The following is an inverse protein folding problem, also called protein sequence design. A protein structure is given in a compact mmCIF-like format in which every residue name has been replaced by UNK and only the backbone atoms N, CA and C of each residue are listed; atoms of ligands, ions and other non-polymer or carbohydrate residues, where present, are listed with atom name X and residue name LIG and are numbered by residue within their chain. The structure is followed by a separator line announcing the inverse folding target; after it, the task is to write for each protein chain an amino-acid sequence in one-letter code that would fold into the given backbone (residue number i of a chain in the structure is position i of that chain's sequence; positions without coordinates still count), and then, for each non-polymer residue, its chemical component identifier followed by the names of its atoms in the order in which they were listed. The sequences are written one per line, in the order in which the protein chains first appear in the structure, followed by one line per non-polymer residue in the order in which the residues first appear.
data_IF_053966294726
#
_entry.id   IF_053966294726
#
_cell.length_a   1.000
_cell.length_b   1.000
_cell.length_c   1.000
_cell.angle_alpha   90.00
_cell.angle_beta   90.00
_cell.angle_gamma   90.00
#
_symmetry.space_group_name_H-M   'P 1'
#
loop_
_entity.id
_entity.type
_entity.pdbx_description
1 polymer ?
#
# COMPACT_ATOMS: atom_id res chain seq x y z
N UNK A 1 -24.55 18.35 1.44
CA UNK A 1 -24.24 17.16 2.25
C UNK A 1 -22.60 17.08 2.45
N UNK A 2 -22.66 16.76 3.92
CA UNK A 2 -21.32 16.35 4.37
C UNK A 2 -20.96 15.29 3.63
N UNK A 3 -19.71 15.19 3.68
CA UNK A 3 -19.02 13.97 2.55
C UNK A 3 -18.13 13.28 3.68
N UNK A 4 -17.23 12.03 3.42
CA UNK A 4 -16.77 11.69 4.34
C UNK A 4 -15.35 11.07 3.11
N UNK A 5 -13.92 11.68 3.37
CA UNK A 5 -13.30 11.70 2.13
C UNK A 5 -12.14 11.01 2.70
N UNK A 6 -11.32 9.87 1.69
CA UNK A 6 -10.58 9.08 2.30
C UNK A 6 -9.38 10.13 1.49
N UNK A 7 -8.38 10.29 2.50
CA UNK A 7 -7.04 10.85 1.18
C UNK A 7 -5.64 9.09 1.66
N UNK A 8 -5.02 8.69 0.49
CA UNK A 8 -4.10 8.10 0.62
C UNK A 8 -2.95 8.74 0.37
N UNK A 9 -2.24 9.10 1.30
CA UNK A 9 -0.71 9.59 1.49
C UNK A 9 0.21 8.97 2.06
N UNK A 10 0.98 9.18 0.25
CA UNK A 10 2.67 8.09 0.98
C UNK A 10 3.57 9.55 1.19
N UNK A 11 4.30 9.11 2.17
CA UNK A 11 5.81 9.82 2.69
C UNK A 11 5.48 11.36 2.87
N UNK A 12 3.97 11.99 2.76
CA UNK A 12 3.77 13.29 2.93
C UNK A 12 2.91 13.68 4.37
N UNK A 13 1.86 13.76 4.10
CA UNK A 13 1.16 14.54 5.50
C UNK A 13 0.88 12.83 6.24
N UNK A 14 0.88 13.31 7.48
CA UNK A 14 1.04 14.30 8.33
C UNK A 14 2.73 14.58 9.28
N UNK A 15 3.37 13.66 8.32
CA UNK A 15 4.87 13.75 8.72
C UNK A 15 6.25 14.09 8.67
N UNK A 16 6.11 15.01 7.43
CA UNK A 16 7.00 15.27 6.71
C UNK A 16 6.67 17.10 6.20
N UNK A 17 7.11 18.10 7.05
CA UNK A 17 7.04 19.42 5.99
C UNK A 17 7.65 19.54 4.40
N UNK A 18 6.46 19.97 3.90
CA UNK A 18 6.54 20.13 2.48
C UNK A 18 5.12 20.56 2.06
N UNK A 19 5.71 21.07 0.58
CA UNK A 19 4.66 21.41 -0.41
C UNK A 19 3.28 21.04 -0.61
N UNK A 20 3.34 19.47 -0.50
CA UNK A 20 2.42 18.25 -0.62
C UNK A 20 1.58 19.07 0.99
N UNK A 21 2.05 18.17 1.96
CA UNK A 21 1.79 18.28 3.10
C UNK A 21 1.04 19.82 3.43
N UNK A 22 1.63 21.06 3.11
CA UNK A 22 0.95 22.13 3.66
C UNK A 22 -0.33 22.12 3.13
N UNK A 23 -0.38 22.05 1.79
CA UNK A 23 -1.42 22.06 0.51
C UNK A 23 -2.80 21.18 1.15
N UNK A 24 -2.03 19.72 1.38
CA UNK A 24 -3.15 18.72 2.47
C UNK A 24 -3.80 19.26 3.72
N UNK A 25 -2.88 20.14 4.47
CA UNK A 25 -3.10 20.76 6.37
C UNK A 25 -4.21 22.01 5.67
N UNK A 26 -3.96 22.23 5.03
CA UNK A 26 -4.76 23.69 4.24
C UNK A 26 -5.84 23.29 3.73
N UNK A 27 -6.34 22.27 2.76
CA UNK A 27 -7.14 21.77 2.09
C UNK A 27 -8.13 20.92 3.25
N UNK A 28 -7.94 20.64 4.11
CA UNK A 28 -8.44 20.07 5.25
C UNK A 28 -9.39 21.15 5.82
N UNK A 29 -7.98 21.87 6.42
CA UNK A 29 -8.66 23.04 7.30
C UNK A 29 -9.83 23.81 6.66
N UNK A 30 -9.65 24.13 5.53
CA UNK A 30 -10.70 24.93 4.76
C UNK A 30 -12.19 24.28 4.64
N UNK A 31 -12.12 23.30 4.14
CA UNK A 31 -12.89 22.12 4.30
C UNK A 31 -13.94 21.36 4.95
N UNK A 32 -14.24 22.23 6.57
CA UNK A 32 -14.48 22.43 7.61
C UNK A 32 -15.50 21.36 7.42
N UNK A 33 -16.86 21.36 6.28
CA UNK A 33 -18.16 20.82 5.66
C UNK A 33 -18.10 19.41 5.49
N UNK A 34 -17.15 18.69 5.32
CA UNK A 34 -16.97 17.37 4.89
C UNK A 34 -15.61 16.99 6.27
N UNK A 35 -15.83 15.43 6.62
CA UNK A 35 -15.07 14.60 7.50
C UNK A 35 -14.04 13.82 6.61
N UNK A 36 -13.36 13.81 6.78
CA UNK A 36 -11.73 13.22 6.25
C UNK A 36 -11.29 12.58 6.94
N UNK A 37 -10.76 11.07 6.36
CA UNK A 37 -9.94 9.94 6.79
C UNK A 37 -9.02 10.05 6.67
N UNK A 38 -7.76 9.56 6.68
CA UNK A 38 -6.31 9.51 6.59
C UNK A 38 -5.81 8.31 6.35
N UNK A 39 -5.49 8.08 5.23
CA UNK A 39 -4.59 6.69 4.80
C UNK A 39 -3.11 6.65 4.89
N UNK A 40 -1.78 6.99 5.88
CA UNK A 40 -0.88 7.20 5.33
C UNK A 40 0.31 6.26 5.28
N UNK A 41 0.73 6.29 4.61
CA UNK A 41 1.72 5.35 4.09
C UNK A 41 3.24 5.84 4.24
N UNK A 42 3.95 5.21 5.57
CA UNK A 42 4.89 5.82 6.46
C UNK A 42 6.03 4.71 6.02
N UNK A 43 7.28 5.38 6.08
CA UNK A 43 8.77 4.49 5.63
C UNK A 43 9.68 3.54 6.82
N UNK A 44 8.86 4.48 8.11
CA UNK A 44 9.18 3.32 9.37
C UNK A 44 8.55 3.74 10.36
N UNK A 45 8.42 2.53 11.43
CA UNK A 45 7.24 2.49 12.34
C UNK A 45 7.93 3.19 13.40
N UNK A 46 9.20 4.18 13.46
CA UNK A 46 9.81 5.25 14.44
C UNK A 46 8.66 5.69 14.28
N UNK A 47 8.51 6.39 13.03
CA UNK A 47 7.37 7.59 13.00
C UNK A 47 6.12 7.72 13.34
N UNK A 48 5.69 6.25 13.43
CA UNK A 48 4.11 6.30 13.93
C UNK A 48 3.62 7.31 15.21
N UNK A 49 2.48 7.63 15.31
CA UNK A 49 2.49 9.39 15.84
C UNK A 49 2.83 10.15 16.60
N UNK A 50 3.88 10.57 15.32
CA UNK A 50 5.14 11.67 15.53
C UNK A 50 4.70 12.74 14.15
N UNK A 51 2.90 13.36 14.35
CA UNK A 51 2.58 14.01 13.04
C UNK A 51 3.34 15.24 13.39
N UNK A 52 3.58 16.02 12.45
CA UNK A 52 4.22 17.67 12.82
C UNK A 52 3.47 18.54 12.66
N UNK A 53 2.30 18.23 12.12
CA UNK A 53 1.01 19.16 12.13
C UNK A 53 -0.42 18.39 13.39
N UNK A 54 -0.90 19.65 13.82
CA UNK A 54 -2.24 19.25 14.88
C UNK A 54 -2.89 19.27 13.24
N UNK A 55 -3.82 18.00 14.07
CA UNK A 55 -4.76 17.16 13.05
C UNK A 55 -6.25 18.35 13.27
N UNK A 56 -6.77 19.00 12.46
CA UNK A 56 -7.84 19.63 12.31
C UNK A 56 -9.28 18.47 12.80
N UNK A 57 -9.86 19.05 13.28
CA UNK A 57 -11.18 18.58 14.38
C UNK A 57 -11.95 17.66 13.41
N UNK A 58 -12.12 17.71 12.12
CA UNK A 58 -12.86 17.10 10.82
C UNK A 58 -11.90 16.15 10.27
N UNK A 59 -10.85 15.94 10.90
CA UNK A 59 -10.08 14.41 10.62
C UNK A 59 -10.90 13.57 11.63
N UNK A 60 -11.45 12.15 10.97
CA UNK A 60 -12.38 11.98 12.13
C UNK A 60 -11.53 10.23 12.21
N UNK A 61 -10.72 9.82 11.39
CA UNK A 61 -9.82 8.78 12.01
C UNK A 61 -8.36 8.47 10.86
N UNK A 62 -7.26 8.05 11.62
CA UNK A 62 -6.03 8.13 10.87
C UNK A 62 -5.85 6.60 10.80
N UNK A 63 -5.42 5.86 9.70
CA UNK A 63 -4.86 4.66 9.39
C UNK A 63 -3.34 4.48 9.13
N UNK A 64 -2.43 4.32 10.24
CA UNK A 64 -1.39 4.51 9.43
C UNK A 64 -0.77 2.98 8.94
N UNK A 65 0.17 2.65 7.83
CA UNK A 65 1.29 1.87 7.07
C UNK A 65 2.18 1.79 6.93
N UNK A 66 3.02 1.48 7.93
CA UNK A 66 4.34 1.29 7.42
C UNK A 66 5.08 0.18 6.60
N UNK A 67 6.05 0.95 5.63
CA UNK A 67 6.99 -0.06 5.05
C UNK A 67 8.17 -1.17 5.28
N UNK A 68 8.90 -0.44 6.60
CA UNK A 68 9.06 -1.25 7.41
C UNK A 68 8.72 -2.49 8.02
N UNK A 69 7.40 -2.61 8.43
CA UNK A 69 6.58 -3.66 8.36
C UNK A 69 7.12 -4.71 7.93
N UNK A 70 8.29 -5.40 7.82
CA UNK A 70 9.40 -6.25 7.20
C UNK A 70 8.09 -7.70 7.90
N UNK A 71 7.55 -8.34 7.00
CA UNK A 71 7.16 -10.10 7.67
C UNK A 71 8.59 -10.54 7.26
N UNK A 72 8.95 -10.96 8.82
CA UNK A 72 10.30 -11.67 9.18
C UNK A 72 10.73 -12.64 7.57
N UNK A 73 11.37 -12.63 6.89
CA UNK A 73 12.56 -13.74 6.39
C UNK A 73 12.68 -14.90 6.54
N UNK A 74 11.11 -15.53 5.83
CA UNK A 74 11.09 -16.93 6.26
C UNK A 74 12.46 -17.54 5.29
N UNK A 75 13.06 -18.43 6.30
CA UNK A 75 14.51 -18.51 6.05
C UNK A 75 14.45 -19.39 5.03
N UNK A 76 13.32 -20.44 4.75
CA UNK A 76 13.10 -21.60 3.92
C UNK A 76 11.63 -21.36 3.89
N UNK A 77 11.63 -21.05 2.55
CA UNK A 77 10.54 -20.93 1.56
C UNK A 77 10.61 -21.93 -0.29
N UNK A 78 10.20 -23.16 0.03
CA UNK A 78 10.15 -23.70 -1.19
C UNK A 78 9.81 -23.02 -2.02
N UNK A 79 10.69 -23.51 -3.28
CA UNK A 79 10.22 -22.67 -4.48
C UNK A 79 8.72 -22.52 -4.98
N UNK A 80 7.53 -21.13 -5.05
CA UNK A 80 6.79 -21.80 -5.41
C UNK A 80 6.22 -21.70 -6.91
N UNK A 81 5.36 -22.87 -7.49
CA UNK A 81 4.70 -22.90 -8.27
C UNK A 81 3.51 -22.22 -8.86
N UNK A 82 3.46 -21.53 -9.43
CA UNK A 82 2.43 -20.83 -9.41
C UNK A 82 1.29 -21.72 -10.80
N UNK A 83 -0.14 -21.60 -10.10
CA UNK A 83 -1.06 -22.08 -11.27
C UNK A 83 -1.40 -21.21 -12.64
N UNK A 84 -1.59 -21.71 -13.85
CA UNK A 84 -2.22 -21.06 -14.86
C UNK A 84 -3.21 -19.80 -14.43
N UNK A 85 -3.87 -19.98 -13.82
CA UNK A 85 -4.71 -18.67 -13.00
C UNK A 85 -3.81 -17.58 -12.11
N UNK A 86 -2.70 -17.78 -11.57
CA UNK A 86 -1.95 -17.10 -11.07
C UNK A 86 -0.78 -16.75 -12.21
N UNK A 87 -0.51 -17.08 -12.72
CA UNK A 87 0.34 -16.60 -14.06
C UNK A 87 -0.38 -15.77 -15.16
N UNK A 88 -1.78 -16.56 -15.38
CA UNK A 88 -2.98 -15.10 -16.24
C UNK A 88 -2.57 -13.74 -15.11
N UNK A 89 -3.02 -14.02 -14.23
CA UNK A 89 -3.48 -12.59 -13.21
C UNK A 89 -1.89 -11.76 -13.23
N UNK A 90 -0.90 -12.16 -13.08
CA UNK A 90 0.43 -11.89 -12.77
C UNK A 90 0.66 -11.20 -14.17
N UNK A 91 0.64 -11.88 -15.42
CA UNK A 91 0.99 -11.19 -16.69
C UNK A 91 -0.05 -10.05 -16.87
N UNK A 92 -1.32 -9.88 -16.88
CA UNK A 92 -2.18 -9.43 -16.77
C UNK A 92 -2.02 -8.03 -15.92
N UNK A 93 -1.72 -7.82 -14.61
CA UNK A 93 -0.55 -6.94 -13.63
C UNK A 93 0.43 -6.44 -14.30
N UNK A 94 1.20 -6.92 -14.96
CA UNK A 94 2.26 -6.57 -15.03
C UNK A 94 2.56 -5.88 -16.56
N UNK A 95 1.67 -6.46 -17.64
CA UNK A 95 1.05 -5.63 -18.80
C UNK A 95 0.19 -4.59 -18.96
N UNK A 96 -0.33 -4.25 -17.50
CA UNK A 96 -1.71 -3.24 -16.89
C UNK A 96 -2.57 -3.28 -17.68
N UNK A 97 -3.15 -4.78 -17.52
CA UNK A 97 -3.99 -4.82 -18.02
C UNK A 97 -5.43 -4.96 -17.38
N UNK A 98 -6.25 -5.92 -16.96
CA UNK A 98 -7.13 -5.97 -16.29
C UNK A 98 -6.66 -7.58 -15.13
N UNK A 99 -6.21 -7.46 -14.08
CA UNK A 99 -5.92 -8.33 -13.41
C UNK A 99 -6.86 -9.35 -12.43
N UNK A 100 -6.98 -10.67 -12.49
CA UNK A 100 -7.53 -11.14 -11.18
C UNK A 100 -7.26 -10.38 -9.68
N UNK A 101 -7.75 -9.43 -9.55
CA UNK A 101 -7.26 -9.09 -8.20
C UNK A 101 -7.13 -10.09 -7.06
N UNK A 102 -8.70 -10.91 -6.97
CA UNK A 102 -8.93 -11.78 -5.61
C UNK A 102 -7.63 -13.08 -6.02
N UNK A 103 -7.53 -13.37 -7.14
CA UNK A 103 -6.20 -14.66 -7.09
C UNK A 103 -5.04 -13.46 -6.68
N UNK A 104 -4.59 -12.36 -6.84
CA UNK A 104 -3.43 -11.60 -6.65
C UNK A 104 -3.46 -11.81 -5.49
N UNK A 105 -4.74 -11.31 -4.80
CA UNK A 105 -4.28 -10.86 -3.17
C UNK A 105 -4.76 -12.30 -2.60
N UNK A 106 -5.25 -13.53 -2.49
CA UNK A 106 -5.33 -14.58 -2.12
C UNK A 106 -4.16 -14.86 -2.03
N UNK A 107 -3.03 -15.21 -3.09
CA UNK A 107 -1.87 -15.62 -3.83
C UNK A 107 -0.58 -15.22 -2.31
N UNK A 108 -0.90 -13.34 -2.36
CA UNK A 108 0.08 -12.73 -0.78
C UNK A 108 -0.66 -12.86 0.55
N UNK A 109 -1.91 -13.21 0.57
CA UNK A 109 -2.10 -13.87 2.13
C UNK A 109 -2.39 -15.21 2.39
N UNK A 110 -2.27 -16.30 1.55
CA UNK A 110 -2.04 -17.75 1.53
C UNK A 110 -0.78 -18.09 2.31
N UNK A 111 0.02 -17.15 2.25
CA UNK A 111 1.76 -17.10 3.06
C UNK A 111 2.61 -18.02 2.41
N UNK A 112 2.35 -18.44 0.79
CA UNK A 112 2.82 -19.12 0.08
C UNK A 112 4.20 -18.48 -0.99
N UNK A 113 3.93 -17.12 -1.02
CA UNK A 113 5.07 -16.30 -1.29
C UNK A 113 5.77 -15.30 -0.25
N UNK A 114 6.42 -15.41 -0.10
CA UNK A 114 6.91 -13.68 0.66
C UNK A 114 6.66 -12.33 -0.35
N UNK A 115 5.25 -11.55 0.41
CA UNK A 115 5.19 -10.06 -0.32
C UNK A 115 6.80 -9.38 -0.61
N UNK A 116 7.77 -9.43 0.11
CA UNK A 116 8.51 -8.79 -0.17
C UNK A 116 9.65 -9.03 -1.24
N UNK A 117 10.05 -10.85 -1.07
CA UNK A 117 10.56 -11.25 -2.07
C UNK A 117 9.58 -11.54 -3.31
N UNK A 118 8.52 -11.74 -3.21
CA UNK A 118 7.62 -11.77 -4.40
C UNK A 118 8.20 -11.42 -5.71
N UNK A 119 8.30 -10.14 -6.15
CA UNK A 119 8.73 -9.66 -7.39
C UNK A 119 10.07 -9.69 -7.75
N UNK A 120 11.00 -10.11 -6.73
CA UNK A 120 12.57 -10.47 -7.05
C UNK A 120 12.94 -12.28 -7.11
N UNK A 121 11.30 -12.88 -6.77
CA UNK A 121 12.06 -14.25 -6.55
C UNK A 121 12.02 -14.74 -8.27
N UNK A 122 12.61 -15.86 -8.37
CA UNK A 122 13.14 -16.74 -9.15
C UNK A 122 11.59 -17.15 -10.17
N UNK A 123 10.52 -17.29 -9.05
CA UNK A 123 9.35 -18.01 -9.35
C UNK A 123 8.51 -17.12 -10.36
N UNK A 124 8.70 -15.51 -9.86
CA UNK A 124 7.92 -14.73 -10.20
C UNK A 124 8.64 -14.29 -11.84
N UNK A 125 9.84 -14.58 -12.45
CA UNK A 125 10.37 -14.13 -13.36
C UNK A 125 10.32 -15.52 -14.08
N UNK A 126 10.73 -16.53 -13.74
CA UNK A 126 10.13 -17.96 -14.57
C UNK A 126 8.73 -17.77 -15.15
N UNK A 127 7.40 -17.46 -14.33
CA UNK A 127 6.72 -17.29 -14.66
C UNK A 127 6.02 -16.42 -15.96
N UNK A 128 6.77 -14.88 -15.71
CA UNK A 128 6.66 -13.56 -16.90
C UNK A 128 7.28 -14.52 -18.14
N UNK A 129 8.85 -14.92 -18.11
CA UNK A 129 9.51 -15.24 -18.79
C UNK A 129 8.44 -16.88 -19.80
N UNK A 130 7.86 -17.45 -19.42
CA UNK A 130 6.81 -18.54 -19.87
C UNK A 130 5.57 -17.77 -20.65
N UNK A 131 5.52 -16.58 -20.07
CA UNK A 131 3.88 -15.70 -20.43
C UNK A 131 4.27 -14.55 -21.72
N UNK A 132 6.14 -14.41 -21.80
CA UNK A 132 6.44 -13.75 -23.36
C UNK A 132 6.61 -14.50 -24.48
#
# INVERSE_FOLDING_TARGET
MPMKICLILEGSYPYVHGGVSTWMHQYITEMKEHEFVLWVVGATHKQKEKFVYELPENVVEVYEVFLDYVVPDKEDIEPYQFTDEEKQALKHMVFCQQPDWKVLFKLLQDGKVVPNDFLSSEAFFSGLKESL
#
